data_IF_823867542697
#
_entry.id   IF_823867542697
#
_cell.length_a   1.000
_cell.length_b   1.000
_cell.length_c   1.000
_cell.angle_alpha   90.00
_cell.angle_beta   90.00
_cell.angle_gamma   90.00
#
_symmetry.space_group_name_H-M   'P 1'
#
loop_
_entity.id
_entity.type
_entity.pdbx_description
1 polymer ?
#
# COMPACT_ATOMS: atom_id res chain seq x y z
N UNK A 1 61.64 -50.77 44.75
CA UNK A 1 60.88 -49.59 44.69
C UNK A 1 59.37 -49.45 44.58
N UNK A 2 58.62 -48.55 45.55
CA UNK A 2 57.42 -49.37 46.19
C UNK A 2 56.50 -48.27 45.88
N UNK A 3 55.62 -48.96 44.11
CA UNK A 3 54.76 -48.32 43.84
C UNK A 3 53.56 -48.58 44.69
N UNK A 4 52.58 -47.86 45.86
CA UNK A 4 51.67 -47.77 46.21
C UNK A 4 50.54 -47.12 45.85
N UNK A 5 49.79 -48.14 44.83
CA UNK A 5 48.38 -47.87 44.64
C UNK A 5 47.22 -47.54 45.51
N UNK A 6 47.00 -45.96 45.86
CA UNK A 6 46.04 -45.49 46.84
C UNK A 6 44.85 -46.21 45.75
N UNK A 7 43.72 -46.92 46.36
CA UNK A 7 42.56 -47.01 45.93
C UNK A 7 41.70 -46.20 45.94
N UNK A 8 40.89 -45.23 45.62
CA UNK A 8 40.32 -44.45 45.95
C UNK A 8 38.59 -44.96 46.19
N UNK A 9 38.48 -44.71 47.56
CA UNK A 9 37.20 -45.56 48.07
C UNK A 9 36.15 -45.03 47.22
N UNK A 10 35.48 -45.96 46.36
CA UNK A 10 34.28 -45.43 45.67
C UNK A 10 33.25 -45.78 46.64
N UNK A 11 32.93 -44.06 47.66
CA UNK A 11 31.95 -44.45 48.81
C UNK A 11 30.51 -44.55 47.68
N UNK A 12 29.99 -46.07 47.72
CA UNK A 12 28.65 -45.51 47.17
C UNK A 12 27.46 -45.61 48.22
N UNK A 13 26.85 -44.41 47.23
CA UNK A 13 25.88 -44.00 47.88
C UNK A 13 24.90 -44.99 49.21
N UNK A 14 25.09 -44.56 50.37
CA UNK A 14 23.74 -45.15 51.55
C UNK A 14 22.35 -44.89 51.21
N UNK A 15 21.59 -46.37 51.20
CA UNK A 15 20.21 -46.24 51.17
C UNK A 15 19.88 -44.84 52.17
N UNK A 16 20.27 -44.45 53.30
CA UNK A 16 19.85 -43.35 53.30
C UNK A 16 19.64 -42.02 52.75
N UNK A 17 20.70 -42.13 52.02
CA UNK A 17 21.55 -40.94 51.76
C UNK A 17 20.81 -40.59 50.24
N UNK A 18 20.19 -41.41 49.40
CA UNK A 18 19.16 -41.59 48.14
C UNK A 18 17.93 -41.04 48.41
N UNK A 19 17.15 -41.95 49.72
CA UNK A 19 15.88 -41.38 50.29
C UNK A 19 15.86 -39.87 50.18
N UNK A 20 16.98 -39.86 50.91
CA UNK A 20 16.94 -37.89 51.81
C UNK A 20 16.93 -37.25 50.61
N UNK A 21 18.41 -37.86 49.10
CA UNK A 21 18.20 -36.80 48.20
C UNK A 21 16.75 -36.70 47.64
N UNK A 22 15.73 -38.39 47.14
CA UNK A 22 14.62 -37.97 46.71
C UNK A 22 13.74 -37.17 47.30
N UNK A 23 13.56 -37.25 48.89
CA UNK A 23 12.55 -36.41 49.63
C UNK A 23 13.23 -35.08 49.52
N UNK A 24 13.98 -34.28 49.10
CA UNK A 24 14.30 -33.10 48.79
C UNK A 24 13.69 -32.59 47.62
N UNK A 25 14.68 -34.16 46.16
CA UNK A 25 13.89 -33.60 45.05
C UNK A 25 12.42 -33.19 44.88
N UNK A 26 11.59 -33.99 45.33
CA UNK A 26 10.29 -34.12 45.73
C UNK A 26 9.55 -32.80 46.08
N UNK A 27 10.07 -32.34 47.39
CA UNK A 27 9.94 -30.39 48.15
C UNK A 27 10.84 -29.55 46.98
N UNK A 28 11.69 -30.07 46.33
CA UNK A 28 11.99 -28.88 44.94
C UNK A 28 11.01 -28.51 44.08
N UNK A 29 10.77 -29.77 43.84
CA UNK A 29 10.10 -29.79 42.15
C UNK A 29 8.36 -29.76 42.71
N UNK A 30 8.23 -29.76 43.65
CA UNK A 30 6.41 -29.54 43.81
C UNK A 30 6.77 -28.10 44.05
N UNK A 31 8.05 -27.31 44.64
CA UNK A 31 7.70 -25.64 44.74
C UNK A 31 8.21 -24.86 43.63
N UNK A 32 8.59 -25.45 42.66
CA UNK A 32 9.66 -25.09 41.59
C UNK A 32 8.16 -24.69 40.00
N UNK A 33 7.15 -26.56 40.37
CA UNK A 33 6.26 -26.76 39.37
C UNK A 33 5.17 -25.48 38.45
N UNK A 34 4.89 -24.54 39.63
CA UNK A 34 4.01 -23.32 39.53
C UNK A 34 4.34 -22.39 38.40
N UNK A 35 6.12 -21.80 38.90
CA UNK A 35 7.03 -21.03 38.06
C UNK A 35 6.66 -21.30 36.83
N UNK A 36 7.50 -22.73 36.48
CA UNK A 36 7.82 -23.56 35.20
C UNK A 36 6.43 -23.19 34.38
N UNK A 37 5.53 -23.85 34.87
CA UNK A 37 4.19 -23.38 33.64
C UNK A 37 3.94 -21.98 33.75
N UNK A 38 4.07 -20.90 34.84
CA UNK A 38 4.04 -19.35 34.07
C UNK A 38 4.99 -19.12 32.89
N UNK A 39 6.30 -19.73 33.21
CA UNK A 39 7.30 -19.42 32.12
C UNK A 39 6.67 -20.05 30.75
N UNK A 40 6.36 -21.24 30.65
CA UNK A 40 5.94 -21.64 29.34
C UNK A 40 4.52 -20.73 28.74
N UNK A 41 3.78 -20.10 29.76
CA UNK A 41 2.49 -19.18 29.29
C UNK A 41 3.20 -18.37 29.02
N UNK A 42 4.03 -17.36 29.10
CA UNK A 42 4.47 -16.10 28.81
C UNK A 42 5.37 -16.44 27.32
N UNK A 43 6.20 -17.61 27.57
CA UNK A 43 6.86 -17.78 26.51
C UNK A 43 5.90 -17.98 25.02
N UNK A 44 4.60 -18.35 25.22
CA UNK A 44 3.53 -19.07 24.19
C UNK A 44 3.04 -17.81 23.69
N UNK A 45 2.34 -16.64 25.20
CA UNK A 45 1.63 -15.50 24.58
C UNK A 45 3.42 -14.43 23.75
N UNK A 46 4.44 -14.49 24.11
CA UNK A 46 5.09 -13.37 23.55
C UNK A 46 6.01 -14.39 21.90
N UNK A 47 5.16 -15.55 21.67
CA UNK A 47 5.88 -16.17 20.45
C UNK A 47 4.61 -16.12 19.43
N UNK A 48 2.77 -15.59 20.18
CA UNK A 48 1.98 -15.19 19.45
C UNK A 48 2.02 -13.60 19.11
N UNK A 49 2.46 -13.00 20.07
CA UNK A 49 2.68 -11.65 19.98
C UNK A 49 3.69 -11.81 17.94
N UNK A 50 4.49 -12.63 18.57
CA UNK A 50 5.61 -12.22 17.43
C UNK A 50 5.00 -12.95 16.02
N UNK A 51 4.25 -13.88 15.90
CA UNK A 51 3.39 -14.75 14.93
C UNK A 51 2.45 -13.11 14.13
N UNK A 52 1.69 -12.98 14.86
CA UNK A 52 0.85 -11.44 14.52
C UNK A 52 1.93 -10.40 14.49
N UNK A 53 3.04 -10.22 14.74
CA UNK A 53 3.62 -8.72 14.02
C UNK A 53 4.29 -9.60 12.68
N UNK A 54 4.41 -10.51 12.42
CA UNK A 54 5.06 -11.20 11.40
C UNK A 54 3.32 -11.42 10.25
N UNK A 55 2.42 -11.49 10.50
CA UNK A 55 0.83 -11.32 10.22
C UNK A 55 0.98 -9.87 9.71
N UNK A 56 1.02 -8.78 10.84
CA UNK A 56 0.99 -7.62 10.31
C UNK A 56 1.99 -7.20 8.89
N UNK A 57 2.83 -7.38 9.24
CA UNK A 57 3.77 -7.34 7.96
C UNK A 57 3.38 -7.75 6.68
N UNK A 58 3.31 -9.29 6.78
CA UNK A 58 2.48 -10.07 5.60
C UNK A 58 1.34 -9.13 4.72
N UNK A 59 0.59 -8.85 5.99
CA UNK A 59 -0.73 -7.64 5.39
C UNK A 59 -0.22 -6.08 4.72
N UNK A 60 0.71 -6.23 5.14
CA UNK A 60 1.64 -4.35 5.00
C UNK A 60 2.08 -4.87 3.64
N UNK A 61 3.34 -6.17 3.37
CA UNK A 61 3.38 -6.35 2.47
C UNK A 61 2.25 -6.85 0.90
N UNK A 62 1.11 -7.11 1.59
CA UNK A 62 0.51 -7.79 0.40
C UNK A 62 -0.59 -6.31 0.14
N UNK A 63 -1.05 -5.28 0.55
CA UNK A 63 -1.31 -4.06 0.90
C UNK A 63 -0.54 -3.54 0.14
N UNK A 64 0.91 -3.37 -0.47
CA UNK A 64 1.42 -2.27 -1.13
C UNK A 64 1.88 -3.18 -2.29
N UNK A 65 1.41 -4.45 -2.46
CA UNK A 65 1.27 -5.28 -4.01
C UNK A 65 0.05 -4.54 -4.76
N UNK A 66 -1.20 -4.84 -4.12
CA UNK A 66 -2.23 -4.99 -4.24
C UNK A 66 -3.70 -3.82 -3.67
N UNK A 67 -3.00 -3.15 -3.01
CA UNK A 67 -3.51 -1.65 -2.74
C UNK A 67 -5.14 -1.73 -1.86
N UNK A 68 -5.41 -3.22 -1.80
CA UNK A 68 -6.77 -3.67 -1.30
C UNK A 68 -6.03 -4.65 -0.10
N UNK A 69 -6.88 -5.34 0.90
CA UNK A 69 -6.50 -6.34 2.04
C UNK A 69 -7.24 -8.00 1.42
N UNK A 70 -6.27 -8.78 1.83
CA UNK A 70 -6.94 -9.89 1.30
C UNK A 70 -8.28 -10.73 1.71
N UNK A 71 -9.20 -11.07 1.06
CA UNK A 71 -10.41 -11.43 1.51
C UNK A 71 -10.71 -12.62 2.95
N UNK A 72 -12.08 -12.36 3.29
CA UNK A 72 -11.83 -13.61 4.74
C UNK A 72 -12.21 -14.57 4.59
N UNK A 73 -12.02 -14.78 3.04
CA UNK A 73 -12.51 -16.52 3.06
C UNK A 73 -10.83 -17.22 2.75
N UNK A 74 -9.59 -16.00 1.94
CA UNK A 74 -8.90 -16.50 1.70
C UNK A 74 -7.91 -16.28 2.71
N UNK A 75 -7.75 -15.23 3.29
CA UNK A 75 -6.75 -14.28 4.18
C UNK A 75 -5.22 -14.89 4.28
N UNK A 76 -5.42 -16.17 5.17
CA UNK A 76 -4.42 -16.64 5.34
C UNK A 76 -3.36 -17.59 4.64
N UNK A 77 -4.24 -18.16 3.51
CA UNK A 77 -3.52 -19.00 1.99
C UNK A 77 -3.01 -17.33 1.61
N UNK A 78 -3.57 -16.23 1.28
CA UNK A 78 -3.11 -15.30 0.44
C UNK A 78 -2.01 -14.85 1.25
N UNK A 79 -1.58 -14.39 2.51
CA UNK A 79 -0.83 -14.25 2.99
C UNK A 79 0.49 -15.06 3.50
N UNK A 80 0.10 -16.20 2.96
CA UNK A 80 1.27 -17.02 3.00
C UNK A 80 2.66 -16.82 2.48
N UNK A 81 1.76 -16.29 0.96
CA UNK A 81 2.90 -15.99 -0.07
C UNK A 81 3.92 -14.86 0.50
N UNK A 82 3.74 -13.88 1.29
CA UNK A 82 4.20 -12.83 2.20
C UNK A 82 4.95 -13.11 3.35
N UNK A 83 5.03 -14.24 3.73
CA UNK A 83 5.48 -14.87 4.91
C UNK A 83 6.56 -15.81 4.58
N UNK A 84 7.06 -16.07 5.90
CA UNK A 84 7.67 -17.69 6.14
C UNK A 84 6.81 -17.86 6.97
N UNK A 85 5.83 -17.80 7.57
CA UNK A 85 4.36 -18.68 8.00
C UNK A 85 3.79 -19.49 6.99
N UNK A 86 3.64 -21.03 7.44
CA UNK A 86 2.65 -21.82 6.65
C UNK A 86 1.24 -21.06 6.99
N UNK A 87 0.23 -21.40 5.97
CA UNK A 87 -1.05 -21.46 5.68
C UNK A 87 -1.93 -21.38 7.26
N UNK A 88 -1.63 -22.64 8.14
CA UNK A 88 -2.21 -23.20 8.69
C UNK A 88 -1.56 -22.57 10.53
N UNK A 89 -0.23 -21.92 10.40
CA UNK A 89 0.58 -21.39 11.36
C UNK A 89 -0.07 -19.45 11.37
N UNK A 90 -0.31 -18.89 10.39
CA UNK A 90 -0.79 -17.89 10.40
C UNK A 90 -2.88 -17.77 10.21
N UNK A 91 -3.54 -19.00 9.97
CA UNK A 91 -5.17 -19.23 10.32
C UNK A 91 -5.09 -19.79 11.76
N UNK A 92 -3.97 -20.16 12.29
CA UNK A 92 -4.46 -20.54 13.86
C UNK A 92 -3.38 -20.03 14.81
N UNK A 93 -3.73 -19.73 15.86
CA UNK A 93 -2.66 -19.68 17.07
C UNK A 93 -1.66 -20.80 17.66
N UNK A 94 -0.77 -20.47 18.81
CA UNK A 94 -0.03 -20.86 18.97
C UNK A 94 -0.62 -22.06 20.00
N UNK A 95 -1.33 -21.89 20.22
CA UNK A 95 -2.52 -22.78 21.21
C UNK A 95 -3.22 -23.84 20.14
N UNK A 96 -3.33 -23.49 18.85
CA UNK A 96 -4.44 -24.43 18.01
C UNK A 96 -5.19 -23.85 17.89
N UNK A 97 -6.01 -23.12 18.06
CA UNK A 97 -7.46 -22.46 18.14
C UNK A 97 -6.91 -21.25 16.53
N UNK A 98 -8.11 -21.24 15.77
CA UNK A 98 -8.84 -20.45 14.84
C UNK A 98 -8.22 -18.95 14.78
N UNK A 99 -7.47 -17.91 14.17
CA UNK A 99 -7.58 -16.35 14.45
C UNK A 99 -8.81 -16.35 13.79
N UNK A 100 -9.05 -15.34 14.69
CA UNK A 100 -10.30 -14.27 13.86
C UNK A 100 -9.55 -12.88 13.00
N UNK A 101 -10.38 -13.00 11.80
CA UNK A 101 -10.08 -12.34 11.15
C UNK A 101 -11.20 -11.17 10.57
N UNK A 102 -10.85 -10.03 10.40
CA UNK A 102 -11.79 -9.17 10.54
C UNK A 102 -11.30 -8.12 9.61
N UNK A 103 -12.01 -7.87 8.09
CA UNK A 103 -11.96 -6.61 7.34
C UNK A 103 -13.45 -5.53 7.01
N UNK A 104 -12.61 -4.27 7.13
CA UNK A 104 -13.76 -3.38 6.25
C UNK A 104 -13.32 -2.62 5.58
N UNK A 105 -14.03 -1.86 4.52
CA UNK A 105 -13.14 -0.88 3.59
C UNK A 105 -14.21 0.49 4.08
N UNK A 106 -14.06 1.37 4.17
CA UNK A 106 -14.77 3.00 3.88
C UNK A 106 -14.31 3.57 2.80
N UNK A 107 -15.17 4.31 1.68
CA UNK A 107 -14.81 5.02 0.71
C UNK A 107 -14.69 6.59 1.70
N UNK A 108 -13.60 7.48 1.55
CA UNK A 108 -13.63 8.72 2.11
C UNK A 108 -13.03 9.68 1.17
N UNK A 109 -13.91 10.19 0.92
CA UNK A 109 -13.64 12.04 0.03
C UNK A 109 -12.19 12.36 0.73
N UNK A 110 -11.00 12.44 0.11
CA UNK A 110 -9.96 12.57 -0.11
C UNK A 110 -9.88 14.25 -1.40
N UNK A 111 -9.55 15.04 -0.66
CA UNK A 111 -9.60 16.16 -1.16
C UNK A 111 -11.01 16.13 -2.73
N UNK A 112 -10.28 15.54 -4.20
CA UNK A 112 -11.01 15.65 -5.39
C UNK A 112 -11.00 14.49 -5.70
N UNK A 113 -10.98 13.71 -4.98
CA UNK A 113 -11.00 12.16 -5.29
C UNK A 113 -11.76 11.04 -4.49
N UNK A 114 -12.30 10.52 -4.48
CA UNK A 114 -13.10 8.91 -3.70
C UNK A 114 -11.83 8.03 -3.47
N UNK A 115 -11.49 7.92 -2.60
CA UNK A 115 -10.17 6.22 -1.73
C UNK A 115 -10.66 5.49 -1.11
N UNK A 116 -10.77 4.58 -1.34
CA UNK A 116 -11.14 3.45 -0.57
C UNK A 116 -10.17 3.20 0.61
N UNK A 117 -10.04 3.04 1.42
CA UNK A 117 -9.48 2.71 2.78
C UNK A 117 -9.65 1.41 3.34
N UNK A 118 -8.79 0.54 3.77
CA UNK A 118 -9.12 -0.63 4.12
C UNK A 118 -8.61 -0.94 5.33
N UNK A 119 -9.34 -1.40 6.47
CA UNK A 119 -9.24 -1.65 8.03
C UNK A 119 -9.08 -3.24 8.20
N UNK A 120 -8.55 -3.83 9.17
CA UNK A 120 -8.47 -5.42 9.19
C UNK A 120 -7.96 -5.30 10.79
N UNK A 121 -8.18 -6.41 11.08
CA UNK A 121 -8.08 -7.13 12.52
C UNK A 121 -7.42 -8.61 12.43
N UNK A 122 -6.52 -8.99 12.99
CA UNK A 122 -6.46 -10.34 13.30
C UNK A 122 -6.07 -10.75 15.03
N UNK A 123 -6.84 -11.47 15.83
CA UNK A 123 -7.25 -11.82 17.07
C UNK A 123 -6.99 -13.45 16.90
N UNK A 124 -6.28 -13.58 18.56
CA UNK A 124 -6.08 -15.14 18.67
C UNK A 124 -6.85 -14.99 20.03
N UNK A 125 -7.55 -16.37 20.40
CA UNK A 125 -8.72 -16.12 21.66
C UNK A 125 -8.39 -16.90 22.79
N UNK A 126 -6.81 -16.57 22.69
CA UNK A 126 -5.71 -16.65 23.87
C UNK A 126 -5.73 -18.21 24.41
N UNK A 127 -5.23 -18.16 25.59
CA UNK A 127 -5.01 -19.11 25.91
C UNK A 127 -6.17 -20.37 26.29
N UNK A 128 -7.50 -19.73 26.54
CA UNK A 128 -8.41 -20.01 27.07
C UNK A 128 -9.34 -20.71 26.39
N UNK A 129 -9.21 -20.25 25.04
CA UNK A 129 -10.11 -20.43 23.83
C UNK A 129 -11.30 -19.87 24.17
N UNK A 130 -11.51 -18.49 24.73
CA UNK A 130 -12.86 -17.55 24.21
C UNK A 130 -12.80 -16.60 23.86
N UNK A 131 -12.93 -16.18 22.98
CA UNK A 131 -13.01 -14.96 22.33
C UNK A 131 -13.80 -13.86 22.99
N UNK A 132 -13.22 -13.23 23.94
CA UNK A 132 -14.14 -11.87 24.69
C UNK A 132 -13.72 -10.84 23.79
N UNK A 133 -12.93 -10.60 23.15
CA UNK A 133 -12.57 -9.02 22.75
C UNK A 133 -13.76 -8.60 21.40
N UNK A 134 -14.78 -9.83 21.39
CA UNK A 134 -15.70 -9.30 20.32
C UNK A 134 -15.12 -8.91 18.70
N UNK A 135 -16.07 -8.78 17.97
CA UNK A 135 -16.06 -8.17 16.40
C UNK A 135 -16.50 -6.49 16.73
N UNK A 136 -15.32 -6.01 15.80
CA UNK A 136 -16.08 -4.64 15.49
C UNK A 136 -16.97 -4.83 13.98
N UNK A 137 -17.94 -3.66 14.30
CA UNK A 137 -18.87 -3.79 13.26
C UNK A 137 -18.96 -3.02 12.31
N UNK A 138 -18.19 -2.08 12.41
CA UNK A 138 -17.77 -0.28 11.61
C UNK A 138 -16.68 0.02 12.26
N UNK A 139 -16.15 0.83 10.81
CA UNK A 139 -14.61 1.56 10.85
C UNK A 139 -15.07 2.71 12.14
N UNK A 140 -16.27 3.17 12.67
CA UNK A 140 -15.93 3.62 13.48
C UNK A 140 -15.35 3.16 15.37
N UNK A 141 -15.69 1.87 14.95
CA UNK A 141 -15.78 1.15 16.36
C UNK A 141 -13.84 0.16 16.33
N UNK A 142 -13.44 0.66 15.11
CA UNK A 142 -11.96 -0.04 15.03
C UNK A 142 -10.88 0.89 16.04
N UNK A 143 -11.20 1.90 15.80
CA UNK A 143 -9.87 2.95 16.39
C UNK A 143 -10.34 2.36 18.37
N UNK A 144 -11.52 2.12 18.25
CA UNK A 144 -11.74 1.62 19.92
C UNK A 144 -11.45 0.06 20.80
N UNK A 145 -11.49 -0.65 19.19
CA UNK A 145 -10.85 -2.18 19.23
C UNK A 145 -9.87 -2.41 19.97
N UNK A 146 -9.64 -3.34 20.75
CA UNK A 146 -8.61 -3.61 21.87
C UNK A 146 -9.08 -4.80 22.21
N UNK A 147 -7.74 -5.71 22.45
CA UNK A 147 -7.82 -7.08 23.25
C UNK A 147 -8.25 -7.40 24.36
N UNK A 148 -9.51 -8.13 25.12
CA UNK A 148 -9.64 -8.44 26.42
C UNK A 148 -9.00 -9.40 26.73
N UNK A 149 -8.83 -9.59 28.07
CA UNK A 149 -7.97 -10.52 29.09
C UNK A 149 -6.93 -11.02 28.33
N UNK A 150 -7.28 -12.20 27.98
CA UNK A 150 -5.84 -12.74 27.54
C UNK A 150 -5.91 -13.20 26.02
N UNK A 151 -6.68 -12.39 24.99
CA UNK A 151 -6.51 -12.29 23.52
C UNK A 151 -5.47 -11.43 23.49
N UNK A 152 -5.15 -11.98 22.01
CA UNK A 152 -4.15 -11.10 21.51
C UNK A 152 -4.79 -10.74 20.26
N UNK A 153 -4.46 -8.95 20.02
CA UNK A 153 -5.35 -8.60 18.53
C UNK A 153 -4.18 -7.88 18.06
N UNK A 154 -4.30 -7.71 16.72
CA UNK A 154 -3.47 -7.14 15.97
C UNK A 154 -3.84 -6.47 15.02
N UNK A 155 -3.75 -4.76 14.64
CA UNK A 155 -4.33 -4.04 13.87
C UNK A 155 -3.69 -3.53 12.86
N UNK A 156 -4.35 -3.08 11.84
CA UNK A 156 -3.97 -2.86 9.99
C UNK A 156 -4.51 -2.21 9.40
N UNK A 157 -4.12 -1.43 9.18
CA UNK A 157 -4.53 -0.19 8.12
C UNK A 157 -4.20 0.15 7.04
N UNK A 158 -4.14 0.46 5.88
CA UNK A 158 -3.59 1.53 4.89
C UNK A 158 -3.55 2.77 4.52
N UNK A 159 -4.01 3.67 5.70
CA UNK A 159 -4.34 4.89 5.63
C UNK A 159 -3.14 5.65 5.46
N UNK A 160 -2.13 5.13 5.90
CA UNK A 160 -0.59 6.11 5.89
C UNK A 160 -0.23 5.82 4.48
N UNK A 161 -0.14 4.65 4.06
CA UNK A 161 0.37 3.98 2.86
C UNK A 161 -0.07 5.17 1.62
N UNK A 162 -1.99 4.88 1.88
CA UNK A 162 -2.63 5.46 0.56
C UNK A 162 -2.71 7.27 0.53
N UNK A 163 -2.34 7.53 1.90
CA UNK A 163 -2.27 9.33 2.03
C UNK A 163 -0.96 9.38 1.31
N UNK A 164 -0.35 8.41 1.48
CA UNK A 164 1.46 9.15 1.25
C UNK A 164 1.41 8.63 -0.72
N UNK A 165 0.99 7.90 -1.33
CA UNK A 165 0.85 7.31 -2.41
C UNK A 165 -0.24 8.64 -3.17
N UNK A 166 -1.04 9.07 -2.52
CA UNK A 166 -1.80 10.16 -3.07
C UNK A 166 -1.26 11.69 -3.13
N UNK A 167 -0.31 11.97 -2.18
CA UNK A 167 0.76 12.89 -1.85
C UNK A 167 1.53 12.79 -3.16
N UNK A 168 1.92 11.96 -3.22
CA UNK A 168 2.91 11.50 -4.53
C UNK A 168 2.21 11.50 -5.91
N UNK A 169 1.38 11.25 -6.10
CA UNK A 169 0.33 11.63 -7.72
C UNK A 169 0.22 12.72 -7.70
N UNK A 170 -0.03 14.07 -6.51
CA UNK A 170 -0.44 15.08 -6.66
C UNK A 170 1.31 15.64 -7.39
N UNK A 171 2.29 15.45 -6.49
CA UNK A 171 3.64 15.94 -7.15
C UNK A 171 3.76 14.87 -8.10
N UNK A 172 3.48 14.35 -8.74
CA UNK A 172 3.74 13.67 -10.43
C UNK A 172 2.51 14.93 -11.02
N UNK A 173 1.69 14.76 -10.57
CA UNK A 173 0.83 16.10 -11.71
C UNK A 173 1.16 17.53 -11.49
N UNK A 174 1.55 17.91 -10.57
CA UNK A 174 2.92 19.37 -10.31
C UNK A 174 3.65 19.28 -11.66
N UNK A 175 4.59 18.39 -11.46
CA UNK A 175 5.54 18.15 -11.72
C UNK A 175 5.36 17.80 -13.55
N UNK A 176 4.23 17.61 -14.13
CA UNK A 176 3.73 17.27 -15.41
C UNK A 176 3.44 18.55 -16.03
N UNK A 177 2.60 19.75 -15.26
CA UNK A 177 2.32 21.13 -14.91
C UNK A 177 3.09 21.94 -15.64
N UNK A 178 4.12 21.48 -14.58
CA UNK A 178 5.51 22.59 -14.46
C UNK A 178 5.92 22.18 -15.75
N UNK A 179 6.47 21.10 -16.51
CA UNK A 179 7.03 20.48 -17.48
C UNK A 179 6.59 20.88 -19.10
N UNK A 180 4.76 20.67 -18.25
CA UNK A 180 3.78 21.30 -19.82
C UNK A 180 4.39 22.81 -19.97
N UNK A 181 4.72 23.46 -18.93
CA UNK A 181 4.70 25.07 -19.31
C UNK A 181 5.75 25.36 -19.53
N UNK A 182 6.44 24.48 -19.18
CA UNK A 182 8.52 25.43 -19.65
C UNK A 182 8.34 24.54 -21.41
N UNK A 183 7.57 23.76 -21.36
CA UNK A 183 7.94 23.22 -23.17
C UNK A 183 7.16 24.41 -23.68
N UNK A 184 5.76 24.74 -23.58
CA UNK A 184 4.73 25.40 -24.33
C UNK A 184 5.40 26.97 -24.65
N UNK A 185 5.82 27.10 -23.48
CA UNK A 185 6.99 28.55 -23.59
C UNK A 185 7.97 28.39 -24.57
N UNK A 186 8.87 27.38 -24.70
CA UNK A 186 10.11 26.84 -25.40
C UNK A 186 9.12 26.94 -26.79
N UNK A 187 8.38 25.90 -26.73
CA UNK A 187 7.05 26.20 -28.27
C UNK A 187 7.24 27.34 -28.96
N UNK A 188 6.69 28.24 -27.82
CA UNK A 188 6.09 29.73 -28.21
C UNK A 188 7.13 30.82 -28.77
N UNK A 189 8.09 30.32 -28.19
CA UNK A 189 9.66 31.21 -28.25
C UNK A 189 10.13 30.58 -29.17
N UNK A 190 10.43 29.42 -30.03
CA UNK A 190 10.23 28.79 -31.29
C UNK A 190 9.90 28.88 -32.73
N UNK A 191 8.58 29.27 -32.28
CA UNK A 191 7.55 29.39 -33.19
C UNK A 191 7.49 31.60 -33.24
N UNK A 192 7.97 32.11 -32.47
CA UNK A 192 7.87 33.54 -32.67
C UNK A 192 9.52 34.02 -33.65
N UNK A 193 10.22 33.20 -32.89
CA UNK A 193 11.70 33.41 -33.72
C UNK A 193 11.65 32.72 -35.30
N UNK A 194 10.81 32.22 -35.85
CA UNK A 194 10.47 31.44 -37.15
C UNK A 194 9.59 31.80 -37.67
N UNK A 195 9.10 32.90 -37.37
CA UNK A 195 7.86 33.77 -37.49
C UNK A 195 6.65 32.77 -38.04
N UNK A 196 6.55 31.99 -37.56
CA UNK A 196 4.83 31.37 -37.54
C UNK A 196 3.68 31.83 -38.12
N UNK A 197 3.09 31.64 -39.14
CA UNK A 197 1.53 33.19 -38.98
C UNK A 197 0.90 32.18 -37.71
N UNK A 198 -0.21 33.35 -37.48
CA UNK A 198 -0.68 33.31 -36.22
C UNK A 198 -0.93 32.45 -35.03
N UNK A 199 0.83 32.27 -34.82
CA UNK A 199 1.61 32.26 -33.65
C UNK A 199 0.64 32.33 -32.27
N UNK A 200 0.00 34.02 -32.27
CA UNK A 200 -0.62 34.70 -31.18
C UNK A 200 -1.61 33.78 -31.04
N UNK A 201 -2.84 32.99 -31.98
CA UNK A 201 -4.20 32.30 -31.85
C UNK A 201 -4.11 30.37 -31.79
N UNK A 202 -2.52 30.40 -31.79
CA UNK A 202 -2.17 28.75 -31.89
C UNK A 202 -1.98 28.15 -30.44
N UNK A 203 -2.19 27.12 -30.30
CA UNK A 203 -1.99 26.11 -28.69
C UNK A 203 -0.67 25.91 -28.94
N UNK A 204 0.09 25.85 -27.66
CA UNK A 204 1.38 24.99 -27.40
C UNK A 204 1.86 24.18 -26.55
N UNK A 205 0.92 23.66 -26.17
CA UNK A 205 0.63 22.26 -25.75
C UNK A 205 0.64 21.12 -26.69
N UNK A 206 1.31 20.18 -26.26
CA UNK A 206 0.86 18.62 -27.29
C UNK A 206 -0.60 18.29 -27.07
N UNK A 207 -1.22 18.13 -28.51
CA UNK A 207 -2.35 17.91 -28.92
C UNK A 207 -2.85 16.41 -27.64
N UNK A 208 -3.99 16.53 -27.37
CA UNK A 208 -4.81 15.43 -27.16
C UNK A 208 -6.05 14.88 -27.60
N UNK A 209 -6.87 13.58 -27.52
CA UNK A 209 -7.82 13.32 -28.42
C UNK A 209 -9.26 13.92 -27.15
N UNK A 210 -8.46 14.91 -26.41
CA UNK A 210 -9.84 15.23 -25.58
C UNK A 210 -9.96 16.73 -25.60
N UNK A 211 -9.32 17.25 -26.73
CA UNK A 211 -8.89 18.70 -27.05
C UNK A 211 -10.12 19.45 -27.95
N UNK A 212 -10.46 20.44 -27.72
CA UNK A 212 -10.80 21.37 -28.34
C UNK A 212 -10.33 21.74 -29.35
N UNK A 213 -10.69 21.56 -30.95
CA UNK A 213 -9.23 21.84 -31.72
C UNK A 213 -9.68 23.10 -31.66
N UNK A 214 -8.09 23.98 -31.46
CA UNK A 214 -8.47 25.35 -31.76
C UNK A 214 -8.18 25.86 -33.50
N UNK A 215 -8.85 27.08 -33.86
CA UNK A 215 -9.16 27.08 -35.36
C UNK A 215 -8.49 27.36 -35.85
N UNK A 216 -6.86 27.80 -35.79
CA UNK A 216 -5.88 27.74 -36.29
C UNK A 216 -4.84 26.77 -35.84
N UNK A 217 -4.97 25.77 -35.07
CA UNK A 217 -4.34 24.44 -34.62
C UNK A 217 -3.36 24.68 -33.82
N UNK A 218 -2.59 23.59 -33.32
CA UNK A 218 -1.54 23.93 -32.72
C UNK A 218 -0.15 24.27 -33.53
N UNK A 219 1.14 24.84 -32.49
CA UNK A 219 2.19 25.12 -33.21
C UNK A 219 2.70 24.30 -34.16
N UNK A 220 3.09 24.53 -35.04
CA UNK A 220 3.80 23.56 -36.21
C UNK A 220 4.61 22.07 -35.58
N UNK A 221 5.61 23.15 -34.65
CA UNK A 221 6.69 22.25 -34.16
C UNK A 221 5.86 21.06 -33.11
N UNK A 222 5.34 21.71 -32.29
CA UNK A 222 4.37 20.80 -31.26
C UNK A 222 3.83 19.78 -31.85
N UNK A 223 3.02 20.32 -32.81
CA UNK A 223 2.02 18.92 -33.84
C UNK A 223 2.81 17.74 -34.47
N UNK A 224 4.31 18.32 -34.66
CA UNK A 224 5.41 17.34 -35.37
C UNK A 224 6.07 16.37 -34.33
N UNK A 225 6.53 17.20 -32.91
CA UNK A 225 7.53 16.34 -31.92
C UNK A 225 6.46 15.45 -31.57
N UNK A 226 5.11 16.09 -31.42
CA UNK A 226 4.16 15.08 -30.53
C UNK A 226 3.53 13.98 -31.38
N UNK A 227 4.03 14.04 -32.80
CA UNK A 227 3.77 12.88 -33.95
C UNK A 227 4.79 11.43 -33.89
N UNK A 228 5.68 12.68 -33.74
CA UNK A 228 7.26 12.02 -33.75
C UNK A 228 7.38 10.65 -32.65
N UNK A 229 6.46 11.47 -31.48
CA UNK A 229 7.48 10.38 -29.71
C UNK A 229 6.28 9.98 -29.28
N UNK A 230 4.76 10.06 -30.14
CA UNK A 230 3.26 9.90 -29.42
C UNK A 230 2.59 8.99 -30.35
N UNK A 231 2.82 8.79 -31.92
CA UNK A 231 2.42 8.65 -33.13
C UNK A 231 1.04 9.73 -33.43
N UNK A 232 0.77 10.23 -32.86
CA UNK A 232 -0.73 11.31 -32.88
C UNK A 232 -0.90 12.11 -31.85
N UNK A 233 -2.01 12.56 -31.34
CA UNK A 233 -2.65 12.98 -30.36
C UNK A 233 -2.40 11.96 -29.28
N UNK A 234 -2.20 13.07 -28.26
CA UNK A 234 -2.14 11.85 -26.46
C UNK A 234 -3.26 11.65 -26.41
N UNK A 235 -3.63 10.13 -26.12
CA UNK A 235 -5.03 9.34 -25.77
C UNK A 235 -5.05 9.52 -23.79
N UNK A 236 -5.81 10.23 -23.78
CA UNK A 236 -6.14 10.46 -21.92
C UNK A 236 -6.55 9.11 -21.83
N UNK A 237 -5.75 8.43 -20.61
CA UNK A 237 -6.38 7.06 -20.10
C UNK A 237 -5.38 5.90 -20.58
N UNK A 238 -4.57 6.10 -21.94
CA UNK A 238 -3.76 5.09 -22.44
C UNK A 238 -2.31 5.61 -21.84
N UNK A 239 -1.85 4.38 -21.22
CA UNK A 239 -0.24 4.48 -20.72
C UNK A 239 0.57 4.73 -21.45
N UNK A 240 0.27 3.92 -22.72
CA UNK A 240 1.79 4.59 -23.72
C UNK A 240 1.68 5.64 -24.32
N UNK A 241 0.28 6.30 -24.64
CA UNK A 241 0.39 7.84 -24.96
C UNK A 241 1.02 8.61 -23.88
N UNK A 242 0.44 8.47 -22.92
CA UNK A 242 0.72 8.98 -21.61
C UNK A 242 2.40 9.11 -20.96
N UNK A 243 3.02 7.63 -21.30
CA UNK A 243 4.08 7.53 -21.35
C UNK A 243 5.41 8.50 -22.28
N UNK A 244 4.37 8.23 -23.78
CA UNK A 244 4.96 9.00 -24.61
C UNK A 244 4.96 10.58 -24.40
N UNK A 245 4.35 11.26 -23.67
CA UNK A 245 3.80 12.94 -23.42
C UNK A 245 5.40 12.76 -22.57
N UNK A 246 5.48 12.13 -21.43
CA UNK A 246 6.42 12.16 -20.52
C UNK A 246 8.16 12.07 -21.39
N UNK A 247 8.23 11.52 -22.31
CA UNK A 247 9.18 11.35 -23.06
C UNK A 247 9.39 12.88 -23.63
N UNK A 248 8.84 13.34 -24.33
CA UNK A 248 8.23 14.40 -25.04
C UNK A 248 8.71 15.76 -23.98
N UNK A 249 8.27 15.49 -22.63
CA UNK A 249 8.18 16.54 -21.22
C UNK A 249 9.49 16.28 -20.91
N UNK A 250 10.66 15.22 -21.24
CA UNK A 250 11.54 14.92 -20.46
C UNK A 250 11.14 14.55 -19.06
N UNK A 251 10.41 13.74 -18.70
CA UNK A 251 9.99 13.68 -17.17
C UNK A 251 10.30 12.09 -17.02
N UNK A 252 10.65 11.12 -16.38
CA UNK A 252 10.56 10.16 -16.34
C UNK A 252 9.59 9.41 -16.39
N UNK A 253 9.10 8.21 -17.12
CA UNK A 253 7.94 7.87 -17.73
C UNK A 253 7.03 7.34 -16.66
N UNK A 254 7.45 6.75 -15.26
CA UNK A 254 6.70 6.16 -14.38
C UNK A 254 5.84 7.62 -13.59
N UNK A 255 5.91 8.62 -14.15
CA UNK A 255 5.33 9.92 -14.03
C UNK A 255 3.64 10.01 -14.30
N UNK A 256 3.73 9.29 -15.53
CA UNK A 256 2.52 9.09 -16.26
C UNK A 256 1.26 8.72 -15.68
N UNK A 257 1.50 8.11 -14.53
CA UNK A 257 0.62 7.11 -14.11
C UNK A 257 0.29 7.31 -12.51
N UNK A 258 -1.00 6.99 -11.85
CA UNK A 258 -1.57 7.41 -10.69
C UNK A 258 -0.71 6.38 -9.92
N UNK A 259 -0.43 6.95 -8.88
CA UNK A 259 0.29 6.13 -7.22
C UNK A 259 -0.45 5.38 -6.62
N UNK A 260 -1.47 5.45 -6.89
CA UNK A 260 -3.13 4.74 -6.32
C UNK A 260 -3.44 3.75 -7.51
N UNK A 261 -2.69 3.32 -8.38
CA UNK A 261 -2.97 2.51 -9.02
C UNK A 261 -2.23 1.27 -8.27
N UNK A 262 -2.91 -0.14 -8.60
CA UNK A 262 -2.71 -1.33 -8.01
C UNK A 262 -1.39 -1.45 -9.08
N UNK A 263 0.01 -2.26 -8.90
CA UNK A 263 0.88 -2.24 -9.73
C UNK A 263 0.85 -3.36 -10.36
N UNK A 264 -0.26 -4.03 -10.79
CA UNK A 264 -0.81 -4.94 -11.48
C UNK A 264 -1.28 -4.39 -12.61
N UNK A 265 -2.12 -2.98 -12.51
CA UNK A 265 -3.25 -2.56 -13.28
C UNK A 265 -3.08 -0.95 -13.13
N UNK A 266 -1.82 -0.69 -13.94
CA UNK A 266 -1.53 0.97 -13.61
C UNK A 266 -2.39 1.41 -14.08
N UNK A 267 -2.80 2.88 -13.86
CA UNK A 267 -4.35 3.67 -14.22
C UNK A 267 -3.03 5.04 -14.66
N UNK A 268 -3.46 5.43 -15.97
CA UNK A 268 -2.69 6.61 -16.95
C UNK A 268 -3.42 7.83 -16.36
N UNK A 269 -2.98 8.84 -15.95
CA UNK A 269 -3.82 9.88 -16.40
C UNK A 269 -4.48 10.42 -17.29
N UNK A 270 -5.53 11.59 -16.95
CA UNK A 270 -6.44 11.76 -18.36
C UNK A 270 -5.84 12.90 -18.75
N UNK A 271 -5.15 13.35 -19.98
CA UNK A 271 -4.87 14.94 -20.02
C UNK A 271 -5.58 15.51 -21.38
N UNK A 272 -5.43 16.90 -21.27
CA UNK A 272 -5.93 17.49 -22.50
C UNK A 272 -5.56 18.94 -22.57
N UNK A 273 -4.81 19.27 -23.48
CA UNK A 273 -4.41 20.87 -23.71
C UNK A 273 -5.01 21.89 -23.74
N UNK A 274 -6.23 21.46 -24.25
CA UNK A 274 -7.50 22.79 -24.16
C UNK A 274 -8.54 21.80 -23.69
N UNK A 275 -9.21 21.58 -22.72
CA UNK A 275 -10.26 20.66 -22.06
C UNK A 275 -11.44 21.41 -22.65
N UNK A 276 -12.42 20.48 -23.12
CA UNK A 276 -13.94 21.24 -22.55
C UNK A 276 -14.44 21.98 -21.16
N UNK A 277 -15.45 23.21 -21.54
CA UNK A 277 -15.65 23.51 -20.14
C UNK A 277 -16.68 22.22 -20.00
N UNK A 278 -17.25 22.45 -18.14
CA UNK A 278 -18.21 21.71 -17.44
C UNK A 278 -18.75 22.88 -17.21
N UNK A 279 -20.66 22.18 -17.59
CA UNK A 279 -21.58 23.39 -17.49
C UNK A 279 -22.07 22.79 -15.52
N UNK A 280 -23.22 24.15 -15.32
CA UNK A 280 -23.36 23.90 -13.76
C UNK A 280 -23.99 22.57 -13.52
N UNK A 281 -24.41 21.91 -14.44
CA UNK A 281 -24.92 20.55 -14.31
C UNK A 281 -24.17 19.43 -15.04
N UNK A 282 -22.70 19.51 -14.69
CA UNK A 282 -21.82 18.12 -15.15
C UNK A 282 -21.52 17.70 -16.26
N UNK A 283 -22.33 18.82 -17.31
CA UNK A 283 -22.43 18.18 -18.68
C UNK A 283 -21.23 18.92 -19.48
N UNK A 284 -20.05 18.11 -20.23
CA UNK A 284 -19.74 18.69 -21.24
C UNK A 284 -19.64 20.00 -21.96
N UNK A 285 -19.11 20.97 -22.35
CA UNK A 285 -19.75 22.11 -23.46
C UNK A 285 -19.00 22.49 -23.73
N UNK A 286 -18.71 22.67 -25.55
CA UNK A 286 -17.32 23.58 -26.37
C UNK A 286 -16.65 23.72 -25.87
N UNK A 287 -15.99 23.47 -25.58
CA UNK A 287 -14.80 24.45 -25.51
C UNK A 287 -13.96 25.82 -26.43
N UNK A 288 -13.49 26.76 -26.00
CA UNK A 288 -13.03 27.80 -27.11
C UNK A 288 -11.88 26.98 -28.12
N UNK A 289 -12.41 27.55 -29.41
CA UNK A 289 -11.78 27.63 -30.63
C UNK A 289 -11.06 29.03 -30.56
N UNK A 290 -10.67 29.93 -30.33
CA UNK A 290 -10.02 30.78 -30.03
C UNK A 290 -9.68 31.90 -29.07
N UNK A 291 -8.70 32.08 -29.18
CA UNK A 291 -8.01 32.57 -27.57
C UNK A 291 -8.83 33.42 -26.99
N UNK A 292 -8.66 33.52 -25.51
CA UNK A 292 -8.21 32.89 -24.77
C UNK A 292 -8.71 31.36 -24.36
N UNK A 293 -7.66 30.67 -24.73
CA UNK A 293 -7.76 29.24 -24.54
C UNK A 293 -8.11 28.96 -23.13
N UNK A 294 -8.14 27.48 -22.74
CA UNK A 294 -8.20 27.07 -21.54
C UNK A 294 -7.10 26.80 -21.08
N UNK A 295 -6.40 26.66 -19.84
CA UNK A 295 -5.12 25.94 -19.42
C UNK A 295 -4.97 24.54 -19.22
N UNK A 296 -3.85 23.99 -19.77
CA UNK A 296 -3.88 22.04 -20.09
C UNK A 296 -4.49 21.77 -18.27
N UNK A 297 -5.23 20.35 -18.55
CA UNK A 297 -5.58 19.70 -17.65
C UNK A 297 -5.07 18.16 -17.52
N UNK A 298 -4.63 18.18 -16.35
CA UNK A 298 -4.48 16.63 -15.70
C UNK A 298 -5.64 16.01 -14.64
N UNK A 299 -5.97 15.03 -14.81
CA UNK A 299 -7.11 14.08 -14.61
C UNK A 299 -6.56 12.90 -13.93
N UNK A 300 -7.57 12.25 -13.06
CA UNK A 300 -7.61 11.05 -12.34
C UNK A 300 -9.23 10.52 -13.33
N UNK A 301 -10.12 11.15 -13.73
CA UNK A 301 -11.20 11.07 -14.13
C UNK A 301 -11.13 11.35 -15.38
N UNK A 302 -12.06 10.56 -16.26
CA UNK A 302 -12.14 11.02 -17.87
C UNK A 302 -12.40 12.62 -17.77
N UNK A 303 -11.88 13.15 -18.91
CA UNK A 303 -12.06 14.67 -19.12
C UNK A 303 -12.95 14.56 -20.12
N UNK A 304 -14.18 15.46 -19.64
CA UNK A 304 -14.60 16.99 -20.50
C UNK A 304 -13.52 17.57 -21.50
#
# INVERSE_FOLDING_TARGET
MLLRMTKRPNKGFTLPEVILMVAVMAILTTMAFPDIVSFFRRQKIEEEKQVQNEIRKAMEAYDNENLELPPQASWSQDLSHFTNLADTGIAKDVWGHPRVYTVYSEDKVYREGVVTFYYASVASNGENNVFESGTWNDVGAYGQYAAQVDDIVTKFTDQETKQKRYDETVTRMERIIAALDRYAQAQYNNAVLNNEPNYDTKVFYPPSSADVPPANGYGNAVAADTSAIVGGAVQGGDIDSMKGLMRLLGLPEDHCCNALAPASAPEAFYYAANPQRVNAAGGCVGGSTMPPFVPPKISLSPLC
#
